data_IF_378521811697
#
_entry.id   IF_378521811697
#
_cell.length_a   1.000
_cell.length_b   1.000
_cell.length_c   1.000
_cell.angle_alpha   90.00
_cell.angle_beta   90.00
_cell.angle_gamma   90.00
#
_symmetry.space_group_name_H-M   'P 1'
#
loop_
_entity.id
_entity.type
_entity.pdbx_description
1 polymer ?
2 branched ?
3 branched ?
4 non-polymer ?
5 water ?
#
# COMPACT_ATOMS: atom_id res chain seq x y z
N UNK A 1 -18.70 -2.31 -7.47
CA UNK A 1 -18.97 -3.70 -6.95
C UNK A 1 -17.77 -4.43 -6.33
N UNK A 2 -17.90 -4.78 -5.04
CA UNK A 2 -16.87 -5.45 -4.26
C UNK A 2 -17.42 -5.79 -2.87
N UNK A 3 -16.81 -6.71 -2.12
CA UNK A 3 -17.19 -6.90 -0.72
C UNK A 3 -16.04 -7.57 0.02
N UNK A 4 -16.20 -7.88 1.31
CA UNK A 4 -15.09 -8.36 2.13
C UNK A 4 -14.98 -9.87 2.14
N UNK A 5 -13.75 -10.36 1.95
CA UNK A 5 -13.44 -11.77 2.03
C UNK A 5 -13.17 -12.23 3.48
N UNK A 6 -12.24 -11.56 4.18
CA UNK A 6 -11.92 -11.92 5.57
C UNK A 6 -11.15 -10.79 6.25
N UNK A 7 -10.86 -11.02 7.54
CA UNK A 7 -10.20 -10.05 8.40
C UNK A 7 -8.90 -10.67 8.91
N UNK A 8 -7.87 -9.81 9.02
CA UNK A 8 -6.59 -10.13 9.62
C UNK A 8 -6.37 -9.29 10.90
N UNK A 9 -5.75 -9.94 11.91
CA UNK A 9 -5.41 -9.40 13.22
C UNK A 9 -3.89 -9.51 13.42
N UNK A 10 -3.17 -8.38 13.28
CA UNK A 10 -1.70 -8.30 13.44
C UNK A 10 -1.01 -9.26 12.47
N UNK A 11 -1.39 -9.13 11.20
CA UNK A 11 -0.77 -9.83 10.10
C UNK A 11 -1.31 -11.24 9.95
N UNK A 12 -2.28 -11.64 10.79
CA UNK A 12 -2.77 -13.02 10.87
C UNK A 12 -4.17 -13.05 10.26
N UNK A 13 -4.32 -13.76 9.13
CA UNK A 13 -5.60 -14.04 8.48
C UNK A 13 -6.44 -14.87 9.43
N UNK A 14 -7.67 -14.41 9.72
CA UNK A 14 -8.63 -15.11 10.58
C UNK A 14 -9.38 -16.16 9.75
N UNK A 15 -9.22 -16.11 8.42
CA UNK A 15 -9.82 -17.06 7.50
C UNK A 15 -11.18 -16.57 7.03
N UNK A 16 -11.55 -16.95 5.79
CA UNK A 16 -12.84 -16.57 5.20
C UNK A 16 -13.91 -16.50 6.29
N UNK A 17 -14.26 -15.26 6.61
CA UNK A 17 -15.26 -14.98 7.62
C UNK A 17 -16.53 -14.42 7.02
N UNK A 18 -16.81 -14.79 5.76
CA UNK A 18 -18.07 -14.41 5.11
C UNK A 18 -19.22 -15.20 5.74
N UNK A 19 -20.11 -14.52 6.48
CA UNK A 19 -21.26 -15.23 7.10
C UNK A 19 -20.78 -16.05 8.31
N UNK A 20 -19.58 -15.68 8.82
CA UNK A 20 -18.98 -16.31 9.98
C UNK A 20 -18.81 -15.25 11.08
N UNK A 21 -18.07 -14.19 10.76
CA UNK A 21 -18.00 -12.98 11.58
C UNK A 21 -18.21 -11.74 10.72
N UNK A 22 -18.44 -11.89 9.42
CA UNK A 22 -18.80 -10.78 8.49
C UNK A 22 -20.28 -10.95 8.08
N UNK A 23 -21.07 -9.87 8.21
CA UNK A 23 -22.49 -9.84 7.84
C UNK A 23 -22.58 -9.68 6.31
N UNK A 24 -21.98 -10.64 5.64
CA UNK A 24 -21.90 -10.65 4.21
C UNK A 24 -23.27 -10.51 3.57
N UNK A 25 -23.38 -9.55 2.62
CA UNK A 25 -24.55 -9.47 1.75
C UNK A 25 -24.54 -10.49 0.62
N UNK A 26 -25.72 -10.74 0.02
CA UNK A 26 -25.84 -11.74 -1.02
C UNK A 26 -24.85 -11.48 -2.15
N UNK A 27 -24.69 -10.21 -2.52
CA UNK A 27 -23.92 -9.86 -3.73
C UNK A 27 -23.14 -8.55 -3.55
N UNK A 28 -22.39 -8.19 -4.59
CA UNK A 28 -21.49 -7.05 -4.52
C UNK A 28 -22.23 -5.76 -4.88
N UNK A 29 -23.57 -5.78 -4.87
CA UNK A 29 -24.35 -4.60 -5.24
C UNK A 29 -24.13 -3.46 -4.26
N UNK A 30 -24.25 -2.20 -4.75
CA UNK A 30 -24.13 -1.01 -3.91
C UNK A 30 -25.47 -0.57 -3.29
N UNK A 31 -25.36 0.36 -2.34
CA UNK A 31 -26.43 1.14 -1.76
C UNK A 31 -26.38 2.53 -2.38
N UNK A 32 -27.53 3.18 -2.52
CA UNK A 32 -27.60 4.45 -3.20
C UNK A 32 -28.60 5.36 -2.50
N UNK A 33 -29.71 4.75 -2.07
CA UNK A 33 -30.77 5.31 -1.22
C UNK A 33 -30.23 5.61 0.18
N UNK A 34 -30.21 6.91 0.55
CA UNK A 34 -29.68 7.38 1.85
C UNK A 34 -30.66 7.05 2.97
N UNK A 35 -31.92 6.94 2.57
CA UNK A 35 -32.97 6.54 3.44
C UNK A 35 -32.84 5.05 3.78
N UNK A 36 -32.37 4.21 2.86
CA UNK A 36 -32.28 2.73 3.06
C UNK A 36 -31.67 2.34 4.41
N UNK A 37 -32.27 1.33 5.12
CA UNK A 37 -31.68 0.79 6.36
C UNK A 37 -30.40 0.00 6.18
N UNK A 38 -30.09 -0.42 4.95
CA UNK A 38 -28.88 -1.19 4.65
C UNK A 38 -27.68 -0.26 4.43
N UNK A 39 -27.90 1.05 4.54
CA UNK A 39 -26.84 1.98 4.40
C UNK A 39 -25.77 1.67 5.46
N UNK A 40 -26.26 1.41 6.69
CA UNK A 40 -25.39 1.04 7.83
C UNK A 40 -24.61 -0.27 7.59
N UNK A 41 -25.28 -1.43 7.59
CA UNK A 41 -24.61 -2.70 7.56
C UNK A 41 -25.03 -3.54 6.37
N UNK A 42 -25.51 -2.88 5.31
CA UNK A 42 -25.84 -3.57 4.07
C UNK A 42 -27.07 -4.48 4.29
N UNK A 43 -27.35 -5.35 3.33
CA UNK A 43 -28.70 -5.85 3.17
C UNK A 43 -28.93 -7.14 3.97
N UNK A 44 -27.94 -7.59 4.74
CA UNK A 44 -28.19 -8.64 5.75
C UNK A 44 -27.62 -8.19 7.08
N UNK A 45 -27.52 -6.86 7.21
CA UNK A 45 -26.90 -6.15 8.30
C UNK A 45 -27.51 -6.53 9.64
N UNK A 46 -28.83 -6.82 9.62
CA UNK A 46 -29.64 -7.09 10.80
C UNK A 46 -29.73 -8.57 11.15
N UNK A 47 -29.02 -9.43 10.41
CA UNK A 47 -29.00 -10.86 10.63
C UNK A 47 -27.67 -11.25 11.22
N UNK A 48 -27.66 -11.83 12.44
CA UNK A 48 -26.42 -12.16 13.12
C UNK A 48 -25.74 -13.37 12.46
N UNK A 49 -24.41 -13.28 12.35
CA UNK A 49 -23.59 -14.44 12.07
C UNK A 49 -22.91 -14.85 13.39
N UNK A 50 -22.41 -16.08 13.52
CA UNK A 50 -22.19 -16.64 14.84
C UNK A 50 -20.88 -16.36 15.57
N UNK A 51 -19.82 -16.10 14.80
CA UNK A 51 -18.48 -15.91 15.34
C UNK A 51 -18.16 -14.42 15.43
N UNK A 52 -17.32 -14.06 16.42
CA UNK A 52 -16.71 -12.72 16.50
C UNK A 52 -15.21 -12.83 16.22
N UNK A 53 -14.62 -11.83 15.55
CA UNK A 53 -13.15 -11.68 15.45
C UNK A 53 -12.58 -11.26 16.81
N UNK A 54 -11.61 -12.03 17.26
CA UNK A 54 -11.01 -11.85 18.53
C UNK A 54 -9.74 -11.02 18.33
N UNK A 55 -9.74 -9.82 18.92
CA UNK A 55 -8.71 -8.81 18.76
C UNK A 55 -8.40 -8.25 20.14
N UNK A 56 -7.53 -7.23 20.20
CA UNK A 56 -7.30 -6.47 21.41
C UNK A 56 -7.26 -4.99 21.05
N UNK A 57 -7.56 -4.15 22.06
CA UNK A 57 -7.36 -2.72 21.95
C UNK A 57 -5.95 -2.52 21.38
N UNK A 58 -5.85 -1.86 20.24
CA UNK A 58 -4.56 -1.50 19.72
C UNK A 58 -4.07 -2.41 18.62
N UNK A 59 -4.73 -3.55 18.43
CA UNK A 59 -4.35 -4.47 17.39
C UNK A 59 -4.57 -3.79 16.04
N UNK A 60 -3.83 -4.28 15.04
CA UNK A 60 -3.79 -3.70 13.74
C UNK A 60 -4.68 -4.55 12.85
N UNK A 61 -5.84 -4.03 12.44
CA UNK A 61 -6.77 -4.87 11.71
C UNK A 61 -6.66 -4.56 10.22
N UNK A 62 -6.68 -5.64 9.44
CA UNK A 62 -6.62 -5.56 7.99
C UNK A 62 -7.88 -6.24 7.41
N UNK A 63 -8.70 -5.50 6.66
CA UNK A 63 -9.90 -6.03 6.04
C UNK A 63 -9.57 -6.31 4.58
N UNK A 64 -9.82 -7.56 4.17
CA UNK A 64 -9.53 -7.99 2.83
C UNK A 64 -10.80 -7.93 2.00
N UNK A 65 -10.69 -7.31 0.83
CA UNK A 65 -11.79 -7.05 -0.05
C UNK A 65 -11.57 -7.83 -1.35
N UNK A 66 -12.68 -8.18 -2.03
CA UNK A 66 -12.54 -8.86 -3.34
C UNK A 66 -13.75 -8.54 -4.21
N UNK A 67 -13.67 -8.80 -5.50
CA UNK A 67 -14.76 -8.40 -6.32
C UNK A 67 -15.64 -9.61 -6.61
N UNK A 68 -15.04 -10.61 -7.25
CA UNK A 68 -15.67 -11.84 -7.61
C UNK A 68 -14.92 -12.97 -6.93
N UNK A 69 -13.59 -13.03 -7.12
CA UNK A 69 -12.69 -14.06 -6.54
C UNK A 69 -11.60 -13.40 -5.70
N UNK A 70 -11.39 -13.97 -4.51
CA UNK A 70 -10.30 -13.61 -3.62
C UNK A 70 -9.05 -13.35 -4.45
N UNK A 71 -8.45 -12.16 -4.28
CA UNK A 71 -7.17 -11.82 -4.92
C UNK A 71 -7.29 -11.52 -6.41
N UNK A 72 -8.43 -10.95 -6.84
CA UNK A 72 -8.64 -10.39 -8.21
C UNK A 72 -8.53 -8.84 -8.15
N UNK A 73 -9.17 -8.13 -9.09
CA UNK A 73 -8.95 -6.67 -9.26
C UNK A 73 -9.59 -5.86 -8.15
N UNK A 74 -10.25 -6.55 -7.21
CA UNK A 74 -10.78 -5.99 -5.93
C UNK A 74 -12.00 -5.10 -6.19
N UNK A 75 -11.91 -4.13 -7.11
CA UNK A 75 -13.00 -3.23 -7.47
C UNK A 75 -12.69 -2.58 -8.82
N UNK A 76 -13.68 -2.41 -9.70
CA UNK A 76 -13.46 -1.70 -10.98
C UNK A 76 -12.74 -0.40 -10.65
N UNK A 77 -11.62 -0.08 -11.31
CA UNK A 77 -10.86 1.14 -11.02
C UNK A 77 -11.58 2.49 -11.27
N UNK A 78 -12.73 2.48 -11.97
CA UNK A 78 -13.58 3.68 -12.17
C UNK A 78 -14.16 4.16 -10.83
N UNK A 79 -14.28 3.23 -9.87
CA UNK A 79 -14.98 3.43 -8.59
C UNK A 79 -14.13 4.22 -7.59
N UNK A 80 -13.76 5.45 -7.95
CA UNK A 80 -12.81 6.26 -7.17
C UNK A 80 -13.53 6.99 -6.01
N UNK A 81 -12.99 6.82 -4.80
CA UNK A 81 -13.52 7.46 -3.64
C UNK A 81 -12.83 7.02 -2.36
N UNK A 82 -13.41 7.41 -1.20
CA UNK A 82 -12.79 7.26 0.10
C UNK A 82 -13.04 5.90 0.73
N UNK A 83 -12.42 5.66 1.89
CA UNK A 83 -12.65 4.45 2.60
C UNK A 83 -12.62 4.72 4.10
N UNK A 84 -13.80 4.74 4.70
CA UNK A 84 -14.03 5.14 6.07
C UNK A 84 -14.18 3.88 6.91
N UNK A 85 -13.87 3.93 8.22
CA UNK A 85 -14.02 2.78 9.14
C UNK A 85 -14.66 3.29 10.43
N UNK A 86 -15.71 2.59 10.92
CA UNK A 86 -16.50 3.05 12.07
C UNK A 86 -16.57 2.01 13.19
N UNK A 87 -17.12 2.38 14.34
CA UNK A 87 -17.29 1.45 15.43
C UNK A 87 -18.52 1.87 16.25
N UNK A 88 -19.34 0.86 16.58
CA UNK A 88 -20.52 1.00 17.43
C UNK A 88 -20.56 -0.22 18.37
N UNK A 89 -21.00 -0.02 19.61
CA UNK A 89 -21.21 -1.13 20.54
C UNK A 89 -22.19 -2.13 19.92
N UNK A 90 -21.92 -3.42 20.14
CA UNK A 90 -22.81 -4.49 19.81
C UNK A 90 -23.88 -4.55 20.91
N UNK A 91 -24.99 -3.87 20.64
CA UNK A 91 -26.05 -3.59 21.61
C UNK A 91 -26.82 -4.89 21.88
N UNK A 92 -27.08 -5.60 20.79
CA UNK A 92 -27.58 -6.96 20.84
C UNK A 92 -27.58 -7.51 19.41
N UNK A 93 -27.69 -8.87 19.27
CA UNK A 93 -27.46 -9.55 17.98
C UNK A 93 -28.27 -9.16 16.73
N UNK A 94 -29.41 -8.50 16.90
CA UNK A 94 -30.26 -8.18 15.73
C UNK A 94 -30.22 -6.69 15.43
N UNK A 95 -29.21 -6.01 15.98
CA UNK A 95 -28.91 -4.65 15.60
C UNK A 95 -28.63 -4.64 14.09
N UNK A 96 -29.06 -3.64 13.32
CA UNK A 96 -28.72 -3.62 11.89
C UNK A 96 -27.87 -2.38 11.58
N UNK A 97 -27.32 -1.75 12.64
CA UNK A 97 -26.48 -0.57 12.55
C UNK A 97 -27.24 0.74 12.38
N UNK A 98 -28.55 0.71 12.18
CA UNK A 98 -29.23 1.96 12.02
C UNK A 98 -29.27 2.63 13.39
N UNK A 99 -29.63 3.91 13.39
CA UNK A 99 -29.71 4.74 14.61
C UNK A 99 -28.40 5.43 14.97
N UNK A 100 -28.45 6.34 15.97
CA UNK A 100 -27.32 7.18 16.35
C UNK A 100 -26.31 6.49 17.28
N UNK A 101 -25.41 5.68 16.69
CA UNK A 101 -24.65 4.70 17.44
C UNK A 101 -23.18 4.65 17.01
N UNK A 102 -22.81 5.36 15.94
CA UNK A 102 -21.48 5.14 15.31
C UNK A 102 -20.45 6.27 15.57
N UNK A 103 -19.18 5.85 15.59
CA UNK A 103 -18.05 6.73 15.79
C UNK A 103 -16.96 6.42 14.74
N UNK A 104 -16.39 7.48 14.12
CA UNK A 104 -15.40 7.35 13.01
C UNK A 104 -14.02 7.10 13.62
N UNK A 105 -13.38 5.98 13.22
CA UNK A 105 -12.04 5.58 13.74
C UNK A 105 -10.99 5.59 12.63
N UNK A 106 -11.38 5.88 11.39
CA UNK A 106 -10.44 5.90 10.34
C UNK A 106 -11.05 6.43 9.04
N UNK A 107 -10.19 6.99 8.19
CA UNK A 107 -10.58 7.45 6.88
C UNK A 107 -9.35 7.70 5.98
N UNK A 108 -9.61 7.67 4.68
CA UNK A 108 -8.80 8.23 3.67
C UNK A 108 -9.72 8.68 2.55
N UNK A 109 -9.31 9.65 1.75
CA UNK A 109 -10.11 10.03 0.62
C UNK A 109 -9.22 10.31 -0.56
N UNK A 110 -8.90 11.59 -0.74
CA UNK A 110 -8.13 12.04 -1.88
C UNK A 110 -6.88 12.77 -1.38
N UNK A 111 -5.72 12.14 -1.58
CA UNK A 111 -4.43 12.76 -1.35
C UNK A 111 -4.02 13.47 -2.65
N UNK A 112 -3.93 14.79 -2.58
CA UNK A 112 -3.72 15.63 -3.73
C UNK A 112 -2.22 15.73 -4.08
N UNK A 113 -1.33 15.46 -3.12
CA UNK A 113 0.14 15.44 -3.41
C UNK A 113 0.43 14.37 -4.47
N UNK A 114 -0.22 13.21 -4.31
CA UNK A 114 -0.08 12.01 -5.15
C UNK A 114 -1.25 11.85 -6.15
N UNK A 115 -2.38 12.55 -5.97
CA UNK A 115 -3.56 12.48 -6.88
C UNK A 115 -4.17 11.07 -6.90
N UNK A 116 -4.09 10.40 -5.75
CA UNK A 116 -4.54 9.06 -5.53
C UNK A 116 -5.68 9.10 -4.50
N UNK A 117 -6.71 8.27 -4.75
CA UNK A 117 -7.84 8.09 -3.83
C UNK A 117 -7.53 6.94 -2.87
N UNK A 118 -8.39 6.73 -1.87
CA UNK A 118 -8.27 5.54 -1.02
C UNK A 118 -8.41 4.26 -1.86
N UNK A 119 -9.26 4.34 -2.89
CA UNK A 119 -9.59 3.19 -3.68
C UNK A 119 -8.38 2.80 -4.54
N UNK A 120 -7.69 3.80 -5.07
CA UNK A 120 -6.36 3.63 -5.67
C UNK A 120 -5.47 2.86 -4.68
N UNK A 121 -5.32 3.35 -3.45
CA UNK A 121 -4.46 2.66 -2.49
C UNK A 121 -4.91 1.20 -2.29
N UNK A 122 -6.22 0.94 -2.16
CA UNK A 122 -6.73 -0.43 -1.87
C UNK A 122 -6.44 -1.44 -3.01
N UNK A 123 -6.70 -1.04 -4.26
CA UNK A 123 -6.34 -1.83 -5.43
C UNK A 123 -4.85 -2.19 -5.39
N UNK A 124 -3.99 -1.17 -5.16
CA UNK A 124 -2.55 -1.34 -5.18
C UNK A 124 -2.10 -2.39 -4.15
N UNK A 125 -2.78 -2.42 -3.00
CA UNK A 125 -2.42 -3.31 -1.87
C UNK A 125 -3.37 -4.50 -1.82
N UNK A 126 -3.93 -4.84 -2.98
CA UNK A 126 -4.45 -6.17 -3.22
C UNK A 126 -5.70 -6.39 -2.35
N UNK A 127 -6.46 -5.33 -2.11
CA UNK A 127 -7.70 -5.39 -1.40
C UNK A 127 -7.53 -5.47 0.12
N UNK A 128 -6.29 -5.36 0.59
CA UNK A 128 -5.99 -5.31 2.03
C UNK A 128 -6.11 -3.87 2.50
N UNK A 129 -6.78 -3.64 3.63
CA UNK A 129 -6.95 -2.29 4.16
C UNK A 129 -6.79 -2.27 5.68
N UNK A 130 -5.72 -1.56 6.08
CA UNK A 130 -5.23 -1.57 7.44
C UNK A 130 -5.94 -0.45 8.20
N UNK A 131 -6.16 -0.70 9.49
CA UNK A 131 -6.44 0.35 10.50
C UNK A 131 -6.15 -0.28 11.88
N UNK A 132 -6.39 0.50 12.94
CA UNK A 132 -6.05 0.11 14.31
C UNK A 132 -7.24 0.25 15.26
N UNK A 133 -7.23 -0.64 16.23
CA UNK A 133 -8.19 -0.61 17.22
C UNK A 133 -7.68 0.34 18.29
N UNK A 134 -8.31 1.52 18.46
CA UNK A 134 -7.90 2.46 19.51
C UNK A 134 -7.47 1.79 20.83
N UNK A 135 -6.30 2.18 21.35
CA UNK A 135 -5.64 1.53 22.54
C UNK A 135 -6.51 1.64 23.79
N UNK A 136 -7.25 2.75 23.84
CA UNK A 136 -8.02 3.10 25.00
C UNK A 136 -9.47 2.58 24.87
N UNK A 137 -9.78 1.88 23.78
CA UNK A 137 -11.09 1.32 23.63
C UNK A 137 -11.37 0.38 24.81
N UNK A 138 -12.62 0.42 25.29
CA UNK A 138 -13.09 -0.41 26.38
C UNK A 138 -13.34 -1.83 25.87
N UNK A 139 -13.03 -2.88 26.65
CA UNK A 139 -13.34 -4.24 26.24
C UNK A 139 -14.82 -4.54 25.93
N UNK A 140 -15.06 -5.66 25.25
CA UNK A 140 -16.38 -6.16 24.91
C UNK A 140 -16.73 -5.97 23.44
N UNK A 141 -17.87 -6.53 23.00
CA UNK A 141 -18.20 -6.71 21.58
C UNK A 141 -18.56 -5.37 20.94
N UNK A 142 -18.01 -5.08 19.76
CA UNK A 142 -18.36 -3.91 18.97
C UNK A 142 -18.78 -4.39 17.59
N UNK A 143 -19.22 -3.46 16.76
CA UNK A 143 -19.37 -3.70 15.36
C UNK A 143 -18.51 -2.66 14.60
N UNK A 144 -17.69 -3.17 13.67
CA UNK A 144 -16.81 -2.39 12.85
C UNK A 144 -17.35 -2.36 11.43
N UNK A 145 -17.83 -1.18 11.03
CA UNK A 145 -18.25 -0.90 9.68
C UNK A 145 -16.99 -0.43 8.96
N UNK A 146 -17.05 -0.42 7.63
CA UNK A 146 -16.03 0.08 6.81
C UNK A 146 -16.63 0.11 5.42
N UNK A 147 -16.47 1.20 4.69
CA UNK A 147 -17.36 1.46 3.62
C UNK A 147 -16.59 2.14 2.51
N UNK A 148 -16.68 1.58 1.31
CA UNK A 148 -16.11 2.21 0.16
C UNK A 148 -17.24 3.04 -0.43
N UNK A 149 -16.91 4.25 -0.90
CA UNK A 149 -17.80 5.07 -1.67
C UNK A 149 -17.21 5.29 -3.06
N UNK A 150 -17.98 4.99 -4.11
CA UNK A 150 -17.51 5.19 -5.46
C UNK A 150 -18.23 6.41 -6.04
N UNK A 151 -17.47 7.34 -6.64
CA UNK A 151 -17.98 8.67 -7.04
C UNK A 151 -18.00 8.85 -8.56
N UNK A 152 -17.97 7.72 -9.28
CA UNK A 152 -17.96 7.75 -10.72
C UNK A 152 -19.32 8.14 -11.27
N UNK A 153 -20.33 8.20 -10.38
CA UNK A 153 -21.66 8.63 -10.78
C UNK A 153 -22.23 9.69 -9.82
N UNK A 154 -21.40 10.23 -8.91
CA UNK A 154 -21.82 11.23 -7.94
C UNK A 154 -22.00 12.62 -8.58
N UNK A 155 -21.76 12.72 -9.89
CA UNK A 155 -21.94 13.97 -10.62
C UNK A 155 -23.42 14.29 -10.84
N UNK A 156 -24.29 13.38 -10.37
CA UNK A 156 -25.68 13.69 -9.98
C UNK A 156 -25.98 12.95 -8.67
N UNK A 157 -27.24 12.94 -8.23
CA UNK A 157 -27.62 12.31 -6.94
C UNK A 157 -28.86 11.43 -7.13
N UNK A 158 -29.01 10.47 -6.22
CA UNK A 158 -29.96 9.37 -6.36
C UNK A 158 -31.41 9.88 -6.34
N UNK A 159 -31.64 10.98 -5.62
CA UNK A 159 -32.94 11.56 -5.38
C UNK A 159 -33.42 12.31 -6.64
N UNK A 160 -32.48 12.92 -7.36
CA UNK A 160 -32.78 13.69 -8.57
C UNK A 160 -32.66 12.81 -9.81
N UNK A 161 -31.66 11.91 -9.86
CA UNK A 161 -31.53 10.92 -10.94
C UNK A 161 -31.09 9.57 -10.36
N UNK A 162 -31.97 8.54 -10.35
CA UNK A 162 -31.68 7.30 -9.64
C UNK A 162 -30.82 6.29 -10.41
N UNK A 163 -30.58 6.52 -11.71
CA UNK A 163 -29.72 5.62 -12.53
C UNK A 163 -28.25 5.78 -12.16
N UNK A 164 -27.95 6.77 -11.31
CA UNK A 164 -26.62 7.26 -10.98
C UNK A 164 -26.53 7.52 -9.47
N UNK A 165 -25.60 8.41 -9.07
CA UNK A 165 -25.43 8.84 -7.68
C UNK A 165 -24.43 7.96 -6.95
N UNK A 166 -23.93 8.47 -5.81
CA UNK A 166 -22.97 7.79 -4.96
C UNK A 166 -23.41 6.35 -4.67
N UNK A 167 -22.41 5.49 -4.53
CA UNK A 167 -22.58 4.07 -4.34
C UNK A 167 -21.79 3.69 -3.08
N UNK A 168 -22.46 3.03 -2.14
CA UNK A 168 -21.86 2.67 -0.89
C UNK A 168 -21.71 1.16 -0.88
N UNK A 169 -20.63 0.71 -0.24
CA UNK A 169 -20.30 -0.67 -0.19
C UNK A 169 -19.84 -0.93 1.23
N UNK A 170 -20.77 -0.81 2.18
CA UNK A 170 -20.44 -1.04 3.59
C UNK A 170 -20.32 -2.54 3.87
N UNK A 171 -19.46 -2.86 4.85
CA UNK A 171 -19.29 -4.20 5.33
C UNK A 171 -19.18 -4.07 6.83
N UNK A 172 -19.93 -4.88 7.56
CA UNK A 172 -19.95 -4.78 9.00
C UNK A 172 -19.42 -6.07 9.60
N UNK A 173 -18.56 -5.93 10.61
CA UNK A 173 -17.89 -7.06 11.16
C UNK A 173 -18.11 -7.10 12.65
N UNK A 174 -18.30 -8.30 13.16
CA UNK A 174 -18.51 -8.48 14.56
C UNK A 174 -17.17 -8.61 15.26
N UNK A 175 -16.94 -7.85 16.33
CA UNK A 175 -15.68 -7.97 17.02
C UNK A 175 -15.85 -8.09 18.53
N UNK A 176 -15.19 -9.06 19.15
CA UNK A 176 -15.04 -9.13 20.60
C UNK A 176 -13.61 -8.66 20.96
N UNK A 177 -13.50 -7.56 21.72
CA UNK A 177 -12.21 -6.94 22.11
C UNK A 177 -11.86 -7.37 23.55
N UNK A 178 -10.63 -7.90 23.67
CA UNK A 178 -10.03 -8.41 24.86
C UNK A 178 -8.96 -7.41 25.32
N UNK A 179 -8.14 -7.85 26.29
CA UNK A 179 -6.98 -7.12 26.76
C UNK A 179 -7.43 -6.08 27.75
N UNK A 180 -6.48 -5.28 28.23
CA UNK A 180 -6.79 -4.27 29.24
C UNK A 180 -7.67 -3.17 28.64
N UNK A 181 -7.36 -2.73 27.40
CA UNK A 181 -7.94 -1.51 26.80
C UNK A 181 -8.08 -0.39 27.83
N UNK A 182 -9.01 0.52 27.59
CA UNK A 182 -9.17 1.69 28.43
C UNK A 182 -10.61 1.96 28.79
N UNK A 183 -10.88 3.20 29.24
CA UNK A 183 -12.21 3.69 29.54
C UNK A 183 -12.95 4.02 28.24
N UNK A 184 -12.23 4.56 27.25
CA UNK A 184 -12.83 5.19 26.06
C UNK A 184 -13.98 4.35 25.48
N UNK A 185 -15.14 5.00 25.36
CA UNK A 185 -16.31 4.48 24.67
C UNK A 185 -16.67 5.42 23.52
N UNK A 186 -16.82 4.88 22.29
CA UNK A 186 -17.20 5.67 21.10
C UNK A 186 -18.56 6.34 21.29
N UNK A 187 -18.54 7.67 21.23
CA UNK A 187 -19.58 8.44 21.75
C UNK A 187 -19.95 9.53 20.75
N UNK A 188 -19.49 9.42 19.51
CA UNK A 188 -19.84 10.39 18.52
C UNK A 188 -21.29 10.23 18.08
N UNK A 189 -21.81 8.97 18.18
CA UNK A 189 -23.23 8.57 18.03
C UNK A 189 -23.82 9.06 16.71
N UNK A 190 -23.14 8.69 15.62
CA UNK A 190 -23.51 9.00 14.22
C UNK A 190 -24.51 7.95 13.66
N UNK A 191 -25.30 8.48 12.72
CA UNK A 191 -26.47 7.90 12.15
C UNK A 191 -26.39 8.14 10.64
N UNK A 192 -26.15 7.07 9.87
CA UNK A 192 -25.91 7.21 8.45
C UNK A 192 -27.15 7.81 7.78
N UNK A 193 -28.34 7.37 8.21
CA UNK A 193 -29.59 7.72 7.58
C UNK A 193 -29.89 9.19 7.82
N UNK A 194 -29.66 9.67 9.05
CA UNK A 194 -29.83 11.10 9.39
C UNK A 194 -28.71 11.97 8.79
N UNK A 195 -27.46 11.45 8.87
CA UNK A 195 -26.21 12.20 8.84
C UNK A 195 -25.53 12.26 7.48
N UNK A 196 -25.88 11.36 6.58
CA UNK A 196 -25.40 11.44 5.23
C UNK A 196 -26.50 12.07 4.37
N UNK A 197 -26.27 13.25 3.82
CA UNK A 197 -27.28 13.98 3.08
C UNK A 197 -26.89 14.15 1.61
N UNK A 198 -27.88 14.37 0.73
CA UNK A 198 -27.68 14.55 -0.71
C UNK A 198 -27.10 15.93 -1.00
N UNK A 199 -27.22 16.84 -0.03
CA UNK A 199 -26.66 18.19 -0.11
C UNK A 199 -25.19 18.19 0.34
N UNK A 200 -24.72 17.06 0.88
CA UNK A 200 -23.33 16.93 1.31
C UNK A 200 -22.45 17.00 0.08
N UNK A 201 -21.47 17.94 0.02
CA UNK A 201 -20.63 18.14 -1.15
C UNK A 201 -19.56 17.08 -1.37
N UNK A 202 -19.36 16.24 -0.35
CA UNK A 202 -18.67 14.96 -0.45
C UNK A 202 -19.59 13.79 -0.75
N UNK A 203 -20.81 14.05 -1.27
CA UNK A 203 -21.77 13.00 -1.75
C UNK A 203 -22.38 13.39 -3.11
N UNK A 204 -22.59 14.68 -3.31
CA UNK A 204 -22.78 15.21 -4.63
C UNK A 204 -21.43 15.76 -5.11
N UNK A 205 -20.65 14.92 -5.78
CA UNK A 205 -19.24 15.19 -6.06
C UNK A 205 -18.87 14.91 -7.53
N UNK A 206 -18.54 15.99 -8.26
CA UNK A 206 -18.10 15.90 -9.64
C UNK A 206 -16.62 15.56 -9.58
N UNK A 207 -16.31 14.26 -9.75
CA UNK A 207 -14.95 13.79 -9.72
C UNK A 207 -14.34 14.03 -11.10
N UNK A 208 -15.16 14.43 -12.07
CA UNK A 208 -14.75 14.68 -13.45
C UNK A 208 -14.51 16.17 -13.69
N UNK A 209 -13.63 16.77 -12.87
CA UNK A 209 -13.33 18.21 -12.88
C UNK A 209 -11.93 18.50 -12.31
N UNK A 210 -11.55 19.77 -12.46
CA UNK A 210 -10.40 20.43 -11.83
C UNK A 210 -10.72 20.63 -10.33
N UNK A 211 -10.59 19.56 -9.53
CA UNK A 211 -10.83 19.62 -8.08
C UNK A 211 -9.54 19.22 -7.37
N UNK A 212 -9.31 19.88 -6.21
CA UNK A 212 -8.03 19.93 -5.50
C UNK A 212 -8.11 19.10 -4.22
N UNK A 213 -9.33 18.89 -3.72
CA UNK A 213 -9.54 18.23 -2.45
C UNK A 213 -10.99 17.73 -2.36
N UNK A 214 -11.23 16.90 -1.34
CA UNK A 214 -12.47 16.18 -1.20
C UNK A 214 -12.95 16.26 0.26
N UNK A 215 -14.20 16.72 0.50
CA UNK A 215 -14.68 16.85 1.88
C UNK A 215 -15.24 15.50 2.34
N UNK A 216 -14.50 14.74 3.15
CA UNK A 216 -14.99 13.40 3.54
C UNK A 216 -16.25 13.56 4.39
N UNK A 217 -17.35 12.86 4.01
CA UNK A 217 -18.59 12.86 4.76
C UNK A 217 -18.45 12.27 6.16
N UNK A 218 -19.20 12.91 7.06
CA UNK A 218 -19.35 12.52 8.44
C UNK A 218 -18.44 13.36 9.35
N UNK A 219 -18.40 13.01 10.64
CA UNK A 219 -17.49 13.70 11.55
C UNK A 219 -16.01 13.39 11.35
N UNK A 220 -15.17 14.12 12.10
CA UNK A 220 -13.77 13.78 12.24
C UNK A 220 -13.62 12.39 12.86
N UNK A 221 -12.38 11.92 12.87
CA UNK A 221 -12.05 10.75 13.59
C UNK A 221 -12.17 11.11 15.07
N UNK A 222 -12.52 10.11 15.86
CA UNK A 222 -12.93 10.22 17.22
C UNK A 222 -11.72 10.05 18.14
N UNK A 223 -11.61 10.87 19.20
CA UNK A 223 -10.40 10.84 20.10
C UNK A 223 -10.63 9.79 21.22
N UNK A 224 -10.83 10.22 22.47
CA UNK A 224 -10.76 9.31 23.66
C UNK A 224 -10.66 10.15 24.96
N UNK B 1 12.04 10.33 -12.71
CA UNK B 1 12.83 11.15 -11.68
C UNK B 1 12.33 11.10 -10.24
N UNK B 2 13.17 10.58 -9.35
CA UNK B 2 12.88 10.37 -7.94
C UNK B 2 14.12 9.87 -7.20
N UNK B 3 14.18 9.96 -5.87
CA UNK B 3 15.29 9.31 -5.12
C UNK B 3 14.86 9.09 -3.67
N UNK B 4 15.73 8.54 -2.82
CA UNK B 4 15.34 8.15 -1.46
C UNK B 4 15.58 9.27 -0.44
N UNK B 5 14.56 9.50 0.39
CA UNK B 5 14.64 10.43 1.48
C UNK B 5 15.29 9.80 2.73
N UNK B 6 14.75 8.68 3.22
CA UNK B 6 15.28 8.00 4.41
C UNK B 6 14.74 6.56 4.50
N UNK B 7 15.19 5.86 5.56
CA UNK B 7 14.88 4.47 5.79
C UNK B 7 14.18 4.36 7.14
N UNK B 8 13.22 3.43 7.21
CA UNK B 8 12.54 3.06 8.43
C UNK B 8 12.83 1.59 8.75
N UNK B 9 12.96 1.31 10.05
CA UNK B 9 13.29 0.01 10.65
C UNK B 9 12.15 -0.38 11.62
N UNK B 10 11.28 -1.30 11.20
CA UNK B 10 10.09 -1.77 11.95
C UNK B 10 9.21 -0.56 12.28
N UNK B 11 8.94 0.25 11.25
CA UNK B 11 8.00 1.36 11.34
C UNK B 11 8.58 2.59 11.99
N UNK B 12 9.89 2.56 12.28
CA UNK B 12 10.62 3.65 12.93
C UNK B 12 11.47 4.35 11.88
N UNK B 13 11.16 5.62 11.61
CA UNK B 13 11.95 6.50 10.74
C UNK B 13 13.31 6.71 11.38
N UNK B 14 14.39 6.41 10.62
CA UNK B 14 15.80 6.59 11.04
C UNK B 14 16.20 8.04 10.82
N UNK B 15 15.40 8.78 10.05
CA UNK B 15 15.64 10.20 9.81
C UNK B 15 16.44 10.40 8.55
N UNK B 16 16.18 11.53 7.88
CA UNK B 16 16.83 11.88 6.63
C UNK B 16 18.26 11.36 6.64
N UNK B 17 18.48 10.30 5.86
CA UNK B 17 19.77 9.67 5.77
C UNK B 17 20.39 9.92 4.42
N UNK B 18 20.04 11.05 3.77
CA UNK B 18 20.68 11.47 2.51
C UNK B 18 22.12 11.91 2.80
N UNK B 19 23.10 11.12 2.34
CA UNK B 19 24.54 11.50 2.54
C UNK B 19 24.93 11.23 4.00
N UNK B 20 24.13 10.37 4.67
CA UNK B 20 24.37 9.97 6.04
C UNK B 20 24.56 8.45 6.09
N UNK B 21 23.54 7.71 5.63
CA UNK B 21 23.67 6.27 5.37
C UNK B 21 23.14 5.92 3.99
N UNK B 22 22.69 6.91 3.21
CA UNK B 22 22.26 6.74 1.80
C UNK B 22 23.29 7.45 0.91
N UNK B 23 23.79 6.71 -0.09
CA UNK B 23 24.80 7.21 -1.05
C UNK B 23 24.07 8.12 -2.07
N UNK B 24 23.42 9.16 -1.55
CA UNK B 24 22.63 10.03 -2.35
C UNK B 24 23.41 10.60 -3.53
N UNK B 25 22.82 10.49 -4.73
CA UNK B 25 23.29 11.21 -5.91
C UNK B 25 22.89 12.67 -5.91
N UNK B 26 23.59 13.48 -6.73
CA UNK B 26 23.33 14.91 -6.80
C UNK B 26 21.85 15.18 -7.07
N UNK B 27 21.23 14.36 -7.96
CA UNK B 27 19.89 14.68 -8.48
C UNK B 27 19.06 13.44 -8.80
N UNK B 28 17.83 13.67 -9.27
CA UNK B 28 16.86 12.59 -9.46
C UNK B 28 17.02 12.00 -10.87
N UNK B 29 18.16 12.24 -11.53
CA UNK B 29 18.33 11.82 -12.92
C UNK B 29 18.44 10.30 -12.99
N UNK B 30 18.03 9.70 -14.13
CA UNK B 30 18.11 8.25 -14.31
C UNK B 30 19.47 7.79 -14.89
N UNK B 31 19.68 6.46 -14.82
CA UNK B 31 20.71 5.72 -15.51
C UNK B 31 20.06 5.03 -16.71
N UNK B 32 20.80 4.90 -17.81
CA UNK B 32 20.23 4.33 -19.01
C UNK B 32 21.25 3.39 -19.67
N UNK B 33 22.52 3.82 -19.63
CA UNK B 33 23.72 3.05 -20.03
C UNK B 33 23.93 1.84 -19.10
N UNK B 34 23.81 0.63 -19.68
CA UNK B 34 23.94 -0.64 -18.93
C UNK B 34 25.41 -0.90 -18.62
N UNK B 35 26.27 -0.33 -19.47
CA UNK B 35 27.69 -0.36 -19.26
C UNK B 35 28.09 0.53 -18.08
N UNK B 36 27.40 1.66 -17.84
CA UNK B 36 27.79 2.64 -16.80
C UNK B 36 28.06 1.98 -15.43
N UNK B 37 29.12 2.43 -14.71
CA UNK B 37 29.39 1.97 -13.35
C UNK B 37 28.39 2.40 -12.28
N UNK B 38 27.60 3.42 -12.59
CA UNK B 38 26.60 3.95 -11.66
C UNK B 38 25.31 3.15 -11.74
N UNK B 39 25.27 2.13 -12.61
CA UNK B 39 24.13 1.30 -12.69
C UNK B 39 23.84 0.67 -11.32
N UNK B 40 24.91 0.21 -10.66
CA UNK B 40 24.85 -0.41 -9.32
C UNK B 40 24.35 0.60 -8.27
N UNK B 41 25.18 1.59 -7.91
CA UNK B 41 24.86 2.44 -6.78
C UNK B 41 24.78 3.91 -7.19
N UNK B 42 24.52 4.16 -8.48
CA UNK B 42 24.30 5.53 -8.97
C UNK B 42 25.61 6.33 -8.91
N UNK B 43 25.51 7.65 -9.08
CA UNK B 43 26.64 8.44 -9.56
C UNK B 43 27.50 8.97 -8.39
N UNK B 44 27.20 8.61 -7.13
CA UNK B 44 28.18 8.79 -6.05
C UNK B 44 28.28 7.48 -5.25
N UNK B 45 27.96 6.40 -5.95
CA UNK B 45 27.87 5.07 -5.41
C UNK B 45 29.17 4.61 -4.78
N UNK B 46 30.29 5.11 -5.36
CA UNK B 46 31.68 4.78 -4.96
C UNK B 46 32.24 5.61 -3.83
N UNK B 47 31.47 6.60 -3.33
CA UNK B 47 31.89 7.54 -2.29
C UNK B 47 31.17 7.19 -0.99
N UNK B 48 31.92 6.86 0.08
CA UNK B 48 31.31 6.42 1.33
C UNK B 48 30.64 7.59 2.06
N UNK B 49 29.45 7.33 2.62
CA UNK B 49 28.87 8.21 3.64
C UNK B 49 29.08 7.55 5.00
N UNK B 50 28.99 8.27 6.13
CA UNK B 50 29.61 7.79 7.36
C UNK B 50 28.85 6.81 8.24
N UNK B 51 27.52 6.89 8.19
CA UNK B 51 26.66 6.15 9.09
C UNK B 51 26.10 4.91 8.38
N UNK B 52 25.81 3.88 9.17
CA UNK B 52 25.08 2.69 8.74
C UNK B 52 23.70 2.68 9.41
N UNK B 53 22.68 2.21 8.70
CA UNK B 53 21.36 1.86 9.33
C UNK B 53 21.52 0.61 10.19
N UNK B 54 21.08 0.75 11.44
CA UNK B 54 21.17 -0.29 12.43
C UNK B 54 19.87 -1.10 12.39
N UNK B 55 19.98 -2.37 12.00
CA UNK B 55 18.86 -3.26 11.68
C UNK B 55 19.19 -4.63 12.28
N UNK B 56 18.24 -5.56 12.17
CA UNK B 56 18.51 -6.93 12.48
C UNK B 56 17.97 -7.85 11.39
N UNK B 57 18.58 -9.03 11.29
CA UNK B 57 18.07 -10.10 10.49
C UNK B 57 16.56 -10.19 10.80
N UNK B 58 15.75 -10.02 9.77
CA UNK B 58 14.31 -10.24 9.94
C UNK B 58 13.54 -8.96 10.12
N UNK B 59 14.23 -7.84 10.36
CA UNK B 59 13.55 -6.58 10.55
C UNK B 59 12.88 -6.21 9.22
N UNK B 60 11.86 -5.37 9.32
CA UNK B 60 11.03 -4.99 8.22
C UNK B 60 11.50 -3.60 7.78
N UNK B 61 12.14 -3.50 6.62
CA UNK B 61 12.70 -2.21 6.25
C UNK B 61 11.76 -1.52 5.26
N UNK B 62 11.60 -0.21 5.46
CA UNK B 62 10.77 0.64 4.60
C UNK B 62 11.65 1.77 4.05
N UNK B 63 11.77 1.86 2.71
CA UNK B 63 12.56 2.88 2.06
C UNK B 63 11.59 3.94 1.57
N UNK B 64 11.84 5.19 1.99
CA UNK B 64 11.03 6.31 1.63
C UNK B 64 11.66 7.02 0.44
N UNK B 65 10.82 7.29 -0.57
CA UNK B 65 11.22 7.88 -1.82
C UNK B 65 10.51 9.22 -1.99
N UNK B 66 11.11 10.13 -2.76
CA UNK B 66 10.49 11.42 -3.00
C UNK B 66 10.95 11.99 -4.33
N UNK B 67 10.27 12.99 -4.87
CA UNK B 67 10.66 13.42 -6.17
C UNK B 67 11.47 14.70 -6.03
N UNK B 68 10.83 15.73 -5.48
CA UNK B 68 11.44 17.00 -5.26
C UNK B 68 11.40 17.32 -3.76
N UNK B 69 10.22 17.18 -3.14
CA UNK B 69 10.03 17.39 -1.68
C UNK B 69 9.45 16.13 -1.02
N UNK B 70 10.03 15.77 0.12
CA UNK B 70 9.57 14.70 0.96
C UNK B 70 8.04 14.71 0.97
N UNK B 71 7.42 13.58 0.63
CA UNK B 71 5.98 13.40 0.77
C UNK B 71 5.18 14.12 -0.30
N UNK B 72 5.75 14.26 -1.52
CA UNK B 72 5.06 14.76 -2.74
C UNK B 72 4.68 13.56 -3.64
N UNK B 73 4.52 13.78 -4.95
CA UNK B 73 3.93 12.77 -5.87
C UNK B 73 4.87 11.58 -6.09
N UNK B 74 6.06 11.63 -5.48
CA UNK B 74 7.05 10.53 -5.39
C UNK B 74 7.74 10.30 -6.73
N UNK B 75 6.98 10.15 -7.82
CA UNK B 75 7.51 9.92 -9.16
C UNK B 75 6.40 10.16 -10.19
N UNK B 76 6.71 10.78 -11.34
CA UNK B 76 5.70 10.94 -12.40
C UNK B 76 5.02 9.60 -12.59
N UNK B 77 3.67 9.53 -12.55
CA UNK B 77 2.93 8.28 -12.76
C UNK B 77 3.11 7.54 -14.10
N UNK B 78 3.69 8.21 -15.12
CA UNK B 78 4.03 7.58 -16.43
C UNK B 78 5.12 6.53 -16.26
N UNK B 79 5.93 6.65 -15.21
CA UNK B 79 7.16 5.88 -14.98
C UNK B 79 6.86 4.46 -14.47
N UNK B 80 6.13 3.67 -15.25
CA UNK B 80 5.58 2.40 -14.74
C UNK B 80 6.58 1.25 -14.91
N UNK B 81 6.77 0.51 -13.82
CA UNK B 81 7.68 -0.61 -13.83
C UNK B 81 7.91 -1.19 -12.44
N UNK B 82 8.92 -2.08 -12.32
CA UNK B 82 9.14 -2.89 -11.14
C UNK B 82 9.98 -2.21 -10.07
N UNK B 83 10.15 -2.85 -8.92
CA UNK B 83 10.93 -2.31 -7.87
C UNK B 83 11.61 -3.46 -7.13
N UNK B 84 12.89 -3.58 -7.42
CA UNK B 84 13.73 -4.70 -7.04
C UNK B 84 14.55 -4.27 -5.84
N UNK B 85 14.93 -5.19 -4.95
CA UNK B 85 15.80 -4.87 -3.79
C UNK B 85 16.91 -5.92 -3.69
N UNK B 86 18.17 -5.48 -3.54
CA UNK B 86 19.32 -6.37 -3.57
C UNK B 86 20.18 -6.24 -2.31
N UNK B 87 21.14 -7.14 -2.14
CA UNK B 87 22.04 -7.08 -1.00
C UNK B 87 23.40 -7.67 -1.43
N UNK B 88 24.47 -6.97 -1.04
CA UNK B 88 25.86 -7.38 -1.24
C UNK B 88 26.65 -7.07 0.03
N UNK B 89 27.64 -7.88 0.38
CA UNK B 89 28.55 -7.53 1.48
C UNK B 89 29.18 -6.16 1.23
N UNK B 90 29.35 -5.41 2.30
CA UNK B 90 30.15 -4.23 2.35
C UNK B 90 31.61 -4.69 2.47
N UNK B 91 32.23 -4.84 1.30
CA UNK B 91 33.54 -5.47 1.11
C UNK B 91 34.60 -4.53 1.68
N UNK B 92 34.40 -3.24 1.38
CA UNK B 92 35.12 -2.16 1.98
C UNK B 92 34.49 -0.85 1.52
N UNK B 93 34.81 0.29 2.20
CA UNK B 93 34.11 1.57 2.01
C UNK B 93 34.07 2.24 0.62
N UNK B 94 34.96 1.87 -0.29
CA UNK B 94 35.01 2.54 -1.59
C UNK B 94 34.53 1.59 -2.69
N UNK B 95 33.82 0.53 -2.28
CA UNK B 95 33.10 -0.31 -3.20
C UNK B 95 32.10 0.60 -3.93
N UNK B 96 31.84 0.43 -5.22
CA UNK B 96 30.78 1.25 -5.86
C UNK B 96 29.61 0.36 -6.33
N UNK B 97 29.57 -0.87 -5.81
CA UNK B 97 28.60 -1.91 -6.15
C UNK B 97 28.89 -2.65 -7.44
N UNK B 98 29.85 -2.22 -8.25
CA UNK B 98 30.06 -2.96 -9.49
C UNK B 98 30.69 -4.29 -9.12
N UNK B 99 30.77 -5.19 -10.11
CA UNK B 99 31.27 -6.56 -9.95
C UNK B 99 30.21 -7.56 -9.52
N UNK B 100 30.56 -8.87 -9.55
CA UNK B 100 29.65 -9.97 -9.26
C UNK B 100 29.44 -10.22 -7.75
N UNK B 101 28.56 -9.42 -7.13
CA UNK B 101 28.51 -9.30 -5.69
C UNK B 101 27.06 -9.30 -5.16
N UNK B 102 26.06 -9.24 -6.04
CA UNK B 102 24.68 -8.95 -5.60
C UNK B 102 23.74 -10.16 -5.61
N UNK B 103 22.78 -10.11 -4.68
CA UNK B 103 21.76 -11.14 -4.50
C UNK B 103 20.39 -10.48 -4.34
N UNK B 104 19.37 -11.02 -5.04
CA UNK B 104 18.02 -10.45 -5.06
C UNK B 104 17.28 -10.94 -3.81
N UNK B 105 16.75 -9.99 -3.01
CA UNK B 105 16.03 -10.29 -1.76
C UNK B 105 14.57 -9.80 -1.83
N UNK B 106 14.16 -9.17 -2.93
CA UNK B 106 12.81 -8.71 -3.02
C UNK B 106 12.51 -8.16 -4.41
N UNK B 107 11.24 -8.26 -4.80
CA UNK B 107 10.82 -7.71 -6.06
C UNK B 107 9.29 -7.62 -6.15
N UNK B 108 8.87 -6.74 -7.05
CA UNK B 108 7.54 -6.68 -7.58
C UNK B 108 7.64 -6.13 -9.00
N UNK B 109 6.69 -6.47 -9.86
CA UNK B 109 6.66 -5.89 -11.17
C UNK B 109 5.24 -5.54 -11.54
N UNK B 110 4.59 -6.47 -12.24
CA UNK B 110 3.26 -6.27 -12.74
C UNK B 110 2.35 -7.36 -12.21
N UNK B 111 1.42 -6.97 -11.34
CA UNK B 111 0.34 -7.81 -10.88
C UNK B 111 -0.83 -7.67 -11.86
N UNK B 112 -1.14 -8.76 -12.55
CA UNK B 112 -2.09 -8.75 -13.66
C UNK B 112 -3.52 -8.91 -13.14
N UNK B 113 -3.69 -9.47 -11.93
CA UNK B 113 -5.03 -9.59 -11.31
C UNK B 113 -5.61 -8.18 -11.12
N UNK B 114 -4.75 -7.26 -10.67
CA UNK B 114 -5.06 -5.86 -10.36
C UNK B 114 -4.62 -4.89 -11.48
N UNK B 115 -3.74 -5.31 -12.41
CA UNK B 115 -3.24 -4.49 -13.55
C UNK B 115 -2.48 -3.26 -13.03
N UNK B 116 -1.79 -3.46 -11.91
CA UNK B 116 -1.02 -2.46 -11.21
C UNK B 116 0.45 -2.89 -11.24
N UNK B 117 1.34 -1.91 -11.44
CA UNK B 117 2.82 -2.11 -11.36
C UNK B 117 3.32 -1.89 -9.92
N UNK B 118 4.60 -2.16 -9.67
CA UNK B 118 5.21 -1.79 -8.38
C UNK B 118 5.17 -0.27 -8.18
N UNK B 119 5.30 0.46 -9.27
CA UNK B 119 5.39 1.89 -9.17
C UNK B 119 4.01 2.46 -8.83
N UNK B 120 2.96 1.88 -9.40
CA UNK B 120 1.61 2.13 -8.93
C UNK B 120 1.55 1.92 -7.41
N UNK B 121 1.98 0.76 -6.91
CA UNK B 121 1.87 0.51 -5.47
C UNK B 121 2.63 1.57 -4.68
N UNK B 122 3.83 1.98 -5.13
CA UNK B 122 4.67 2.93 -4.37
C UNK B 122 4.04 4.33 -4.24
N UNK B 123 3.51 4.86 -5.35
CA UNK B 123 2.78 6.10 -5.35
C UNK B 123 1.63 6.03 -4.33
N UNK B 124 0.84 4.96 -4.38
CA UNK B 124 -0.31 4.78 -3.52
C UNK B 124 0.07 4.83 -2.03
N UNK B 125 1.24 4.29 -1.69
CA UNK B 125 1.74 4.22 -0.29
C UNK B 125 2.76 5.31 0.00
N UNK B 126 2.70 6.39 -0.79
CA UNK B 126 3.26 7.67 -0.42
C UNK B 126 4.80 7.56 -0.41
N UNK B 127 5.33 6.74 -1.31
CA UNK B 127 6.76 6.62 -1.50
C UNK B 127 7.42 5.72 -0.48
N UNK B 128 6.61 5.08 0.38
CA UNK B 128 7.10 4.08 1.33
C UNK B 128 7.13 2.71 0.65
N UNK B 129 8.23 1.97 0.80
CA UNK B 129 8.35 0.66 0.18
C UNK B 129 9.00 -0.34 1.15
N UNK B 130 8.19 -1.31 1.53
CA UNK B 130 8.51 -2.26 2.57
C UNK B 130 9.27 -3.43 1.93
N UNK B 131 10.18 -4.04 2.69
CA UNK B 131 10.71 -5.40 2.46
C UNK B 131 11.30 -5.89 3.79
N UNK B 132 11.87 -7.11 3.79
CA UNK B 132 12.37 -7.75 5.00
C UNK B 132 13.81 -8.25 4.85
N UNK B 133 14.51 -8.22 5.97
CA UNK B 133 15.81 -8.70 5.99
C UNK B 133 15.74 -10.17 6.32
N UNK B 134 16.09 -11.07 5.36
CA UNK B 134 16.23 -12.50 5.64
C UNK B 134 16.72 -12.87 7.05
N UNK B 135 15.96 -13.72 7.75
CA UNK B 135 16.15 -14.05 9.18
C UNK B 135 17.49 -14.73 9.44
N UNK B 136 17.96 -15.45 8.43
CA UNK B 136 19.14 -16.27 8.56
C UNK B 136 20.37 -15.51 8.00
N UNK B 137 20.17 -14.23 7.65
CA UNK B 137 21.29 -13.46 7.20
C UNK B 137 22.33 -13.40 8.31
N UNK B 138 23.61 -13.45 7.89
CA UNK B 138 24.76 -13.43 8.78
C UNK B 138 24.99 -12.00 9.26
N UNK B 139 25.39 -11.79 10.53
CA UNK B 139 25.73 -10.46 11.01
C UNK B 139 26.83 -9.72 10.20
N UNK B 140 26.90 -8.39 10.37
CA UNK B 140 27.89 -7.54 9.72
C UNK B 140 27.31 -6.70 8.58
N UNK B 141 28.11 -5.76 8.07
CA UNK B 141 27.66 -4.70 7.19
C UNK B 141 27.39 -5.22 5.77
N UNK B 142 26.27 -4.83 5.19
CA UNK B 142 25.91 -5.13 3.82
C UNK B 142 25.61 -3.82 3.10
N UNK B 143 25.34 -3.92 1.81
CA UNK B 143 24.83 -2.80 1.06
C UNK B 143 23.53 -3.24 0.41
N UNK B 144 22.48 -2.44 0.60
CA UNK B 144 21.13 -2.71 0.12
C UNK B 144 20.83 -1.72 -1.00
N UNK B 145 20.78 -2.25 -2.22
CA UNK B 145 20.35 -1.55 -3.39
C UNK B 145 18.83 -1.71 -3.43
N UNK B 146 18.19 -0.86 -4.22
CA UNK B 146 16.81 -0.95 -4.49
C UNK B 146 16.56 0.05 -5.58
N UNK B 147 15.82 -0.34 -6.61
CA UNK B 147 15.94 0.33 -7.86
C UNK B 147 14.57 0.35 -8.52
N UNK B 148 14.14 1.53 -8.94
CA UNK B 148 12.97 1.64 -9.73
C UNK B 148 13.43 1.58 -11.18
N UNK B 149 12.64 0.87 -12.00
CA UNK B 149 12.80 0.90 -13.44
C UNK B 149 11.53 1.47 -14.07
N UNK B 150 11.68 2.51 -14.88
CA UNK B 150 10.55 3.11 -15.54
C UNK B 150 10.56 2.71 -17.01
N UNK B 151 9.43 2.19 -17.53
CA UNK B 151 9.37 1.57 -18.86
C UNK B 151 8.53 2.38 -19.86
N UNK B 152 8.36 3.66 -19.57
CA UNK B 152 7.57 4.56 -20.41
C UNK B 152 8.32 4.88 -21.70
N UNK B 153 9.59 4.51 -21.77
CA UNK B 153 10.41 4.71 -22.96
C UNK B 153 11.17 3.43 -23.35
N UNK B 154 10.84 2.28 -22.74
CA UNK B 154 11.52 1.02 -22.99
C UNK B 154 11.09 0.40 -24.32
N UNK B 155 10.19 1.08 -25.04
CA UNK B 155 9.73 0.64 -26.38
C UNK B 155 10.82 0.86 -27.44
N UNK B 156 11.96 1.40 -27.00
CA UNK B 156 13.25 1.31 -27.68
C UNK B 156 14.32 1.04 -26.60
N UNK B 157 15.61 1.03 -27.00
CA UNK B 157 16.72 0.78 -26.08
C UNK B 157 17.85 1.79 -26.33
N UNK B 158 18.64 1.99 -25.28
CA UNK B 158 19.59 3.09 -25.16
C UNK B 158 20.72 2.97 -26.19
N UNK B 159 21.07 1.73 -26.55
CA UNK B 159 22.16 1.38 -27.42
C UNK B 159 21.80 1.69 -28.88
N UNK B 160 20.52 1.52 -29.23
CA UNK B 160 20.04 1.80 -30.60
C UNK B 160 19.56 3.26 -30.68
N UNK B 161 18.80 3.72 -29.67
CA UNK B 161 18.31 5.12 -29.60
C UNK B 161 18.48 5.68 -28.20
N UNK B 162 19.42 6.64 -27.98
CA UNK B 162 19.75 7.07 -26.63
C UNK B 162 18.79 8.09 -26.01
N UNK B 163 17.90 8.69 -26.80
CA UNK B 163 16.92 9.70 -26.28
C UNK B 163 15.79 9.02 -25.46
N UNK B 164 15.79 7.69 -25.45
CA UNK B 164 14.72 6.84 -24.87
C UNK B 164 15.38 5.68 -24.09
N UNK B 165 14.64 4.59 -23.90
CA UNK B 165 15.14 3.38 -23.24
C UNK B 165 14.86 3.39 -21.76
N UNK B 166 14.94 2.20 -21.14
CA UNK B 166 14.70 2.01 -19.70
C UNK B 166 15.55 2.99 -18.89
N UNK B 167 14.98 3.38 -17.76
CA UNK B 167 15.55 4.36 -16.86
C UNK B 167 15.64 3.70 -15.48
N UNK B 168 16.82 3.75 -14.88
CA UNK B 168 17.07 3.12 -13.61
C UNK B 168 17.25 4.24 -12.57
N UNK B 169 16.80 3.94 -11.36
CA UNK B 169 16.80 4.88 -10.30
C UNK B 169 17.26 4.11 -9.07
N UNK B 170 18.52 3.65 -9.09
CA UNK B 170 19.03 2.86 -7.98
C UNK B 170 19.41 3.73 -6.79
N UNK B 171 19.23 3.19 -5.57
CA UNK B 171 19.63 3.86 -4.35
C UNK B 171 20.28 2.79 -3.49
N UNK B 172 21.48 3.07 -3.01
CA UNK B 172 22.21 2.09 -2.26
C UNK B 172 22.42 2.58 -0.83
N UNK B 173 22.20 1.66 0.11
CA UNK B 173 22.12 2.01 1.47
C UNK B 173 23.08 1.15 2.25
N UNK B 174 23.74 1.77 3.21
CA UNK B 174 24.71 1.09 4.01
C UNK B 174 24.00 0.47 5.20
N UNK B 175 24.19 -0.82 5.46
CA UNK B 175 23.53 -1.38 6.62
C UNK B 175 24.43 -2.23 7.48
N UNK B 176 24.42 -2.01 8.80
CA UNK B 176 25.04 -2.93 9.76
C UNK B 176 23.93 -3.80 10.40
N UNK B 177 24.00 -5.12 10.18
CA UNK B 177 23.00 -6.10 10.63
C UNK B 177 23.53 -6.83 11.87
N UNK B 178 22.71 -6.94 12.90
CA UNK B 178 22.98 -7.92 13.97
C UNK B 178 21.90 -9.02 13.87
N UNK B 179 21.67 -9.76 14.96
CA UNK B 179 20.35 -10.40 15.21
C UNK B 179 20.33 -11.87 14.90
N UNK B 180 19.63 -12.65 15.75
CA UNK B 180 19.85 -14.09 15.96
C UNK B 180 20.59 -14.69 14.77
N UNK B 181 20.20 -14.23 13.56
CA UNK B 181 20.97 -14.42 12.35
C UNK B 181 21.41 -15.86 12.17
N UNK B 182 21.92 -16.10 10.98
CA UNK B 182 22.28 -17.40 10.56
C UNK B 182 23.61 -17.36 9.86
N UNK B 183 23.89 -18.47 9.16
CA UNK B 183 25.04 -18.66 8.33
C UNK B 183 24.84 -17.89 7.02
N UNK B 184 23.58 -17.85 6.53
CA UNK B 184 23.25 -17.44 5.17
C UNK B 184 24.03 -16.20 4.73
N UNK B 185 24.77 -16.38 3.63
CA UNK B 185 25.44 -15.31 2.94
C UNK B 185 24.91 -15.25 1.50
N UNK B 186 24.46 -14.05 1.05
CA UNK B 186 24.00 -13.84 -0.32
C UNK B 186 25.11 -14.12 -1.34
N UNK B 187 24.85 -15.10 -2.19
CA UNK B 187 25.87 -15.74 -2.92
C UNK B 187 25.37 -15.95 -4.35
N UNK B 188 24.35 -15.22 -4.75
CA UNK B 188 23.90 -15.25 -6.13
C UNK B 188 24.89 -14.53 -7.04
N UNK B 189 25.64 -13.55 -6.46
CA UNK B 189 26.84 -12.88 -7.01
C UNK B 189 26.57 -12.31 -8.40
N UNK B 190 25.54 -11.47 -8.46
CA UNK B 190 25.09 -10.79 -9.68
C UNK B 190 25.82 -9.45 -9.87
N UNK B 191 25.90 -9.09 -11.16
CA UNK B 191 26.71 -8.06 -11.71
C UNK B 191 25.85 -7.26 -12.66
N UNK B 192 25.50 -6.02 -12.31
CA UNK B 192 24.48 -5.33 -13.10
C UNK B 192 24.97 -5.13 -14.54
N UNK B 193 26.26 -4.83 -14.66
CA UNK B 193 26.89 -4.44 -15.92
C UNK B 193 26.92 -5.66 -16.85
N UNK B 194 27.25 -6.83 -16.30
CA UNK B 194 27.26 -8.08 -17.09
C UNK B 194 25.83 -8.59 -17.32
N UNK B 195 25.00 -8.51 -16.27
CA UNK B 195 23.77 -9.32 -16.08
C UNK B 195 22.48 -8.67 -16.57
N UNK B 196 22.48 -7.34 -16.72
CA UNK B 196 21.37 -6.69 -17.32
C UNK B 196 21.68 -6.40 -18.79
N UNK B 197 20.97 -7.03 -19.73
CA UNK B 197 21.28 -6.82 -21.15
C UNK B 197 20.10 -6.17 -21.88
N UNK B 198 20.38 -5.55 -23.03
CA UNK B 198 19.40 -4.85 -23.88
C UNK B 198 18.51 -5.87 -24.60
N UNK B 199 18.95 -7.12 -24.67
CA UNK B 199 18.21 -8.24 -25.25
C UNK B 199 17.20 -8.80 -24.24
N UNK B 200 17.33 -8.39 -22.97
CA UNK B 200 16.41 -8.82 -21.92
C UNK B 200 15.03 -8.25 -22.25
N UNK B 201 13.99 -9.11 -22.37
CA UNK B 201 12.65 -8.69 -22.74
C UNK B 201 11.87 -7.98 -21.63
N UNK B 202 12.41 -8.05 -20.41
CA UNK B 202 12.07 -7.18 -19.30
C UNK B 202 12.94 -5.93 -19.21
N UNK B 203 13.62 -5.54 -20.30
CA UNK B 203 14.38 -4.26 -20.43
C UNK B 203 14.08 -3.58 -21.77
N UNK B 204 13.86 -4.37 -22.81
CA UNK B 204 13.23 -3.89 -24.02
C UNK B 204 11.76 -4.27 -23.93
N UNK B 205 10.95 -3.37 -23.39
CA UNK B 205 9.57 -3.68 -22.96
C UNK B 205 8.56 -2.63 -23.43
N UNK B 206 7.69 -3.04 -24.34
CA UNK B 206 6.63 -2.21 -24.84
C UNK B 206 5.50 -2.31 -23.82
N UNK B 207 5.42 -1.30 -22.95
CA UNK B 207 4.38 -1.27 -21.93
C UNK B 207 3.10 -0.70 -22.56
N UNK B 208 3.20 -0.24 -23.81
CA UNK B 208 2.10 0.30 -24.61
C UNK B 208 1.54 -0.78 -25.55
N UNK B 209 1.12 -1.92 -24.98
CA UNK B 209 0.59 -3.09 -25.74
C UNK B 209 -0.35 -3.95 -24.86
N UNK B 210 -0.97 -4.94 -25.49
CA UNK B 210 -1.81 -5.95 -24.83
C UNK B 210 -0.92 -7.05 -24.23
N UNK B 211 -0.27 -6.74 -23.10
CA UNK B 211 0.63 -7.67 -22.39
C UNK B 211 0.05 -8.03 -21.01
N UNK B 212 0.27 -9.28 -20.56
CA UNK B 212 -0.44 -9.84 -19.39
C UNK B 212 0.53 -10.14 -18.24
N UNK B 213 1.83 -10.02 -18.49
CA UNK B 213 2.83 -10.26 -17.44
C UNK B 213 4.20 -9.71 -17.88
N UNK B 214 5.13 -9.70 -16.94
CA UNK B 214 6.38 -8.99 -17.12
C UNK B 214 7.53 -9.86 -16.62
N UNK B 215 8.58 -10.10 -17.45
CA UNK B 215 9.69 -10.94 -17.01
C UNK B 215 10.70 -10.08 -16.22
N UNK B 216 10.66 -10.17 -14.87
CA UNK B 216 11.53 -9.28 -14.06
C UNK B 216 12.99 -9.65 -14.31
N UNK B 217 13.82 -8.65 -14.68
CA UNK B 217 15.25 -8.85 -14.90
C UNK B 217 15.99 -9.28 -13.64
N UNK B 218 16.97 -10.16 -13.90
CA UNK B 218 17.88 -10.72 -12.94
C UNK B 218 17.43 -12.09 -12.50
N UNK B 219 18.11 -12.71 -11.53
CA UNK B 219 17.64 -13.97 -10.95
C UNK B 219 16.39 -13.84 -10.10
N UNK B 220 15.88 -15.00 -9.63
CA UNK B 220 14.84 -15.03 -8.62
C UNK B 220 15.37 -14.44 -7.31
N UNK B 221 14.46 -14.38 -6.35
CA UNK B 221 14.82 -14.04 -5.03
C UNK B 221 15.62 -15.24 -4.50
N UNK B 222 16.52 -14.94 -3.58
CA UNK B 222 17.56 -15.81 -3.13
C UNK B 222 17.09 -16.57 -1.88
N UNK B 223 17.45 -17.87 -1.77
CA UNK B 223 16.98 -18.73 -0.66
C UNK B 223 17.95 -18.60 0.54
N UNK B 224 18.66 -19.70 0.88
CA UNK B 224 19.31 -19.90 2.21
C UNK B 224 19.55 -21.40 2.45
X LIG C 1 -22.00 -4.53 -13.06
X LIG C 1 -21.68 -3.11 -13.69
X LIG C 1 -20.27 -2.48 -13.11
X LIG C 1 -19.25 -3.64 -12.64
X LIG C 1 -18.19 -3.08 -11.68
X LIG C 1 -20.77 -5.32 -12.87
X LIG C 1 -21.10 -6.62 -12.34
X LIG C 1 -22.91 -5.25 -13.93
X LIG C 1 -22.77 -2.20 -13.40
X LIG C 1 -19.62 -1.65 -14.17
X LIG C 1 -19.96 -4.67 -12.00
X LIG C 1 -17.38 -4.14 -11.14
X LIG C 2 -18.43 0.53 -14.50
X LIG C 2 -18.58 2.00 -14.33
X LIG C 2 -19.73 2.52 -15.13
X LIG C 2 -21.03 1.71 -14.85
X LIG C 2 -22.16 2.15 -15.75
X LIG C 2 -19.74 -0.19 -14.18
X LIG C 2 -17.40 0.06 -13.67
X LIG C 2 -17.39 2.65 -14.73
X LIG C 2 -19.95 3.91 -14.82
X LIG C 2 -20.77 0.30 -15.05
X LIG C 2 -23.25 1.23 -15.67
X LIG C 3 -20.22 6.17 -15.59
X LIG C 3 -19.79 7.18 -16.60
X LIG C 3 -18.28 7.37 -16.56
X LIG C 3 -17.55 6.00 -16.57
X LIG C 3 -16.07 6.17 -16.37
X LIG C 3 -19.45 4.89 -15.74
X LIG C 3 -21.59 5.90 -15.76
X LIG C 3 -20.43 8.42 -16.32
X LIG C 3 -17.86 8.16 -17.70
X LIG C 3 -18.08 5.15 -15.55
X LIG C 3 -15.32 5.15 -17.07
X LIG C 4 -16.72 10.10 -18.68
X LIG C 4 -16.39 11.59 -18.52
X LIG C 4 -17.65 12.39 -18.19
X LIG C 4 -18.46 11.73 -17.03
X LIG C 4 -19.75 12.48 -16.77
X LIG C 4 -17.56 9.57 -17.50
X LIG C 4 -15.51 9.36 -18.77
X LIG C 4 -15.80 12.09 -19.71
X LIG C 4 -17.29 13.74 -17.82
X LIG C 4 -18.75 10.35 -17.37
X LIG C 4 -20.76 11.60 -16.25
X LIG D 1 7.80 12.75 -17.81
X LIG D 1 7.45 11.62 -18.79
X LIG D 1 7.91 11.96 -20.24
X LIG D 1 9.35 12.65 -20.25
X LIG D 1 9.68 13.21 -21.63
X LIG D 1 9.23 13.22 -17.99
X LIG D 1 9.53 14.26 -17.05
X LIG D 1 7.62 12.30 -16.47
X LIG D 1 6.03 11.38 -18.77
X LIG D 1 7.96 10.71 -21.06
X LIG D 1 9.40 13.70 -19.30
X LIG D 1 8.73 14.22 -22.02
X LIG D 2 7.52 9.48 -23.16
X LIG D 2 6.45 9.08 -24.20
X LIG D 2 5.29 8.37 -23.53
X LIG D 2 4.73 9.20 -22.34
X LIG D 2 3.61 8.44 -21.62
X LIG D 2 6.88 10.28 -21.99
X LIG D 2 8.52 10.27 -23.79
X LIG D 2 7.04 8.23 -25.19
X LIG D 2 4.22 8.15 -24.51
X LIG D 2 5.82 9.48 -21.38
X LIG D 2 2.78 9.35 -20.90
X LIG E 1 -19.72 -1.23 -8.91
X LIG F 1 11.89 10.53 -14.76
#
# INVERSE_FOLDING_TARGET
HTRMFSVWVNGVDQGDGQNVYIRTPPNTDPIKDLASPALACNVKGGEPVPQFVSASAGDKLTFEWYRVKRGDDIIDPSHSGPITTWIAAFTSPTMDGTGPVWSKIHEEGYDASTKSWAVDKLIANKGMWDFTLPSQLKPGKYMLRQEIVAHHESDATFDKNPKRGAQFYPSCVQVDVKGVGGDAVPDQAFDFNKGYKYSDPGIAFDMYTDFDSYPIPGPPVWDAQDEGCCFIDGVDTTSVKEVVKQIICVLK
HTRMFSVWVNGVDQGDGQNVYIRTPPNTDPIKDLASPALACNVKGGEPVPQFVSASAGDKLTFEWYRVKRGDDIIDPSHSGPITTWIAAFTSPTMDGTGPVWSKIHEEGYDASTKSWAVDKLIANKGMWDFTLPSQLKPGKYMLRQEIVAHHESDATFDKNPKRGAQFYPSCVQVDVKGVGGDAVPDQAFDFNKGYKYSDPGIAFDMYTDFDSYPIPGPPVWDAQDEGCCFIDGVDTTSVKEVVKQIICVLK
BGC C2 C3 C4 C5 C6 C1 O1 O2 O3 O4 O5 O6
BGC C2 C3 C4 C5 C6 C1 O2 O3 O4 O5 O6
BGC C2 C3 C4 C5 C6 C1 O2 O3 O4 O5 O6
BGC C2 C3 C4 C5 C6 C1 O2 O3 O4 O5 O6
BGC C2 C3 C4 C5 C6 C1 O1 O2 O3 O4 O5 O6
BGC C2 C3 C4 C5 C6 C1 O2 O3 O4 O5 O6
CU CU
CU CU
#
